data_IF_931555883181
#
_entry.id   IF_931555883181
#
_cell.length_a   1.000
_cell.length_b   1.000
_cell.length_c   1.000
_cell.angle_alpha   90.00
_cell.angle_beta   90.00
_cell.angle_gamma   90.00
#
_symmetry.space_group_name_H-M   'P 1'
#
loop_
_entity.id
_entity.type
_entity.pdbx_description
1 polymer ?
#
# COMPACT_ATOMS: atom_id res chain seq x y z
N UNK A 1 2.04 -42.18 28.84
CA UNK A 1 3.62 -42.09 29.84
C UNK A 1 4.21 -42.87 29.37
N UNK A 2 4.42 -43.16 28.20
CA UNK A 2 5.63 -44.18 27.03
C UNK A 2 6.33 -43.42 25.98
N UNK A 3 6.06 -41.91 25.85
CA UNK A 3 7.14 -41.22 24.62
C UNK A 3 8.77 -41.39 25.46
N UNK A 4 8.83 -40.97 27.05
CA UNK A 4 9.85 -40.40 27.75
C UNK A 4 10.89 -41.88 27.99
N UNK A 5 10.65 -43.07 27.68
CA UNK A 5 11.59 -44.28 28.05
C UNK A 5 11.81 -44.42 26.48
N UNK A 6 11.14 -44.44 25.51
CA UNK A 6 12.06 -44.73 24.17
C UNK A 6 13.45 -43.75 23.98
N UNK A 7 13.01 -42.60 24.21
CA UNK A 7 14.57 -41.38 23.92
C UNK A 7 15.18 -41.66 24.97
N UNK A 8 15.24 -42.33 26.12
CA UNK A 8 16.71 -42.96 26.91
C UNK A 8 17.11 -43.75 26.40
N UNK A 9 16.96 -45.02 25.30
CA UNK A 9 17.74 -45.84 24.68
C UNK A 9 18.57 -45.48 23.31
N UNK A 10 18.41 -44.39 23.17
CA UNK A 10 18.71 -43.37 22.01
C UNK A 10 20.44 -43.41 22.15
N UNK A 11 21.46 -43.62 21.94
CA UNK A 11 22.69 -42.90 21.51
C UNK A 11 23.00 -41.74 21.74
N UNK A 12 24.04 -41.29 22.36
CA UNK A 12 24.32 -39.97 23.28
C UNK A 12 24.15 -39.05 22.15
N UNK A 13 24.95 -39.36 20.80
CA UNK A 13 25.77 -38.81 19.90
C UNK A 13 23.85 -38.36 19.02
N UNK A 14 23.21 -39.25 19.14
CA UNK A 14 21.50 -38.85 18.13
C UNK A 14 21.10 -37.98 19.23
N UNK A 15 21.04 -37.67 20.60
CA UNK A 15 20.79 -36.80 21.23
C UNK A 15 21.28 -35.39 20.98
N UNK A 16 22.39 -35.40 21.23
CA UNK A 16 23.24 -34.32 20.33
C UNK A 16 23.09 -33.66 18.89
N UNK A 17 22.44 -34.55 18.50
CA UNK A 17 22.10 -34.10 16.51
C UNK A 17 21.09 -33.27 16.80
N UNK A 18 19.93 -33.92 17.41
CA UNK A 18 18.58 -33.43 17.53
C UNK A 18 18.62 -32.56 18.66
N UNK A 19 19.28 -31.77 19.94
CA UNK A 19 19.65 -30.74 20.28
C UNK A 19 20.03 -29.63 18.93
N UNK A 20 21.04 -29.87 18.27
CA UNK A 20 21.63 -28.72 17.38
C UNK A 20 20.62 -28.17 16.30
N UNK A 21 19.96 -30.10 15.80
CA UNK A 21 18.73 -29.25 14.74
C UNK A 21 17.63 -28.55 15.42
N UNK A 22 17.16 -28.67 16.69
CA UNK A 22 16.23 -27.33 17.24
C UNK A 22 16.67 -26.60 17.82
N UNK A 23 18.27 -26.49 18.30
CA UNK A 23 19.00 -25.17 18.30
C UNK A 23 18.59 -24.60 16.68
N UNK A 24 19.02 -24.85 15.99
CA UNK A 24 19.06 -24.63 14.29
C UNK A 24 17.64 -23.71 14.30
N UNK A 25 17.04 -24.39 14.09
CA UNK A 25 15.34 -24.37 13.81
C UNK A 25 15.04 -23.39 14.22
N UNK A 26 15.34 -23.11 15.81
CA UNK A 26 14.78 -21.75 16.82
C UNK A 26 15.06 -21.20 15.86
N UNK A 27 16.87 -21.29 15.78
CA UNK A 27 17.48 -19.71 15.28
C UNK A 27 16.96 -19.38 14.02
N UNK A 28 16.62 -20.43 13.19
CA UNK A 28 15.72 -19.93 11.84
C UNK A 28 14.79 -19.03 12.27
N UNK A 29 14.03 -20.12 12.57
CA UNK A 29 12.32 -19.34 13.07
C UNK A 29 12.58 -18.24 13.51
N UNK A 30 13.14 -18.08 14.59
CA UNK A 30 13.33 -16.57 14.96
C UNK A 30 13.75 -15.50 14.12
N UNK A 31 14.71 -15.84 13.44
CA UNK A 31 15.32 -14.93 12.11
C UNK A 31 14.08 -14.74 11.16
N UNK A 32 13.53 -15.59 10.68
CA UNK A 32 12.41 -15.58 9.63
C UNK A 32 11.14 -14.57 10.16
N UNK A 33 11.04 -14.98 11.81
CA UNK A 33 9.85 -14.14 12.23
C UNK A 33 10.20 -12.95 12.01
N UNK A 34 11.15 -12.56 12.11
CA UNK A 34 12.00 -10.94 12.11
C UNK A 34 11.69 -10.23 10.49
N UNK A 35 12.33 -10.98 10.04
CA UNK A 35 12.43 -10.90 8.52
C UNK A 35 11.18 -10.55 7.83
N UNK A 36 10.18 -11.42 8.18
CA UNK A 36 8.75 -11.02 7.47
C UNK A 36 8.13 -9.61 8.61
N UNK A 37 8.63 -9.56 9.21
CA UNK A 37 8.20 -8.07 9.81
C UNK A 37 8.91 -6.91 9.13
N UNK A 38 10.36 -6.76 9.00
CA UNK A 38 10.85 -6.23 8.42
C UNK A 38 10.60 -6.14 7.15
N UNK A 39 10.11 -7.11 6.64
CA UNK A 39 9.90 -6.87 4.78
C UNK A 39 8.15 -6.36 4.87
N UNK A 40 7.67 -6.72 5.40
CA UNK A 40 6.22 -6.33 5.71
C UNK A 40 6.10 -4.83 5.57
N UNK A 41 7.31 -3.91 6.69
CA UNK A 41 7.25 -2.60 7.13
C UNK A 41 7.90 -1.64 5.61
N UNK A 42 8.76 -2.42 4.95
CA UNK A 42 9.40 -1.65 3.60
C UNK A 42 8.41 -1.60 2.53
N UNK A 43 8.02 -3.28 2.42
CA UNK A 43 6.57 -2.79 1.62
C UNK A 43 5.74 -1.64 1.39
N UNK A 44 5.21 -1.84 2.93
CA UNK A 44 4.09 -0.79 3.35
C UNK A 44 4.67 0.68 2.64
N UNK A 45 6.03 1.35 3.23
CA UNK A 45 6.99 2.32 2.61
C UNK A 45 6.89 2.77 0.90
N UNK A 46 7.39 1.69 0.45
CA UNK A 46 7.25 1.87 -1.03
C UNK A 46 6.14 1.53 -1.63
N UNK A 47 5.42 1.05 -0.61
CA UNK A 47 4.12 1.77 -1.58
C UNK A 47 3.69 3.04 -1.49
N UNK A 48 3.58 3.60 -0.35
CA UNK A 48 3.18 5.02 0.09
C UNK A 48 4.38 5.59 -1.22
N UNK A 49 5.41 5.47 -1.04
CA UNK A 49 6.31 6.23 -2.02
C UNK A 49 6.04 6.43 -3.37
N UNK A 50 5.76 5.18 -4.30
CA UNK A 50 4.85 5.07 -5.48
C UNK A 50 3.69 5.63 -5.74
N UNK A 51 2.58 5.83 -4.62
CA UNK A 51 1.29 6.00 -4.56
C UNK A 51 1.62 7.86 -4.67
N UNK A 52 2.66 8.27 -3.81
CA UNK A 52 2.74 9.80 -3.77
C UNK A 52 3.71 10.43 -5.56
N UNK A 53 4.32 9.71 -5.78
CA UNK A 53 5.23 9.67 -7.18
C UNK A 53 4.03 9.44 -8.60
N UNK A 54 3.39 8.61 -8.12
CA UNK A 54 1.98 8.82 -9.02
C UNK A 54 0.80 9.60 -8.77
N UNK A 55 0.61 10.26 -7.52
CA UNK A 55 -0.34 11.64 -7.12
C UNK A 55 0.95 12.94 -7.70
N UNK A 56 2.14 13.22 -7.55
CA UNK A 56 2.78 13.89 -8.67
C UNK A 56 2.82 14.06 -9.57
N UNK A 57 3.02 12.95 -10.56
CA UNK A 57 2.71 12.83 -12.49
C UNK A 57 1.03 13.41 -12.46
N UNK A 58 0.18 12.18 -11.79
CA UNK A 58 -1.44 12.65 -12.07
C UNK A 58 -1.35 14.67 -12.14
N UNK A 59 -0.62 15.34 -10.79
CA UNK A 59 -1.10 16.40 -10.42
C UNK A 59 -0.56 17.31 -11.97
N UNK A 60 0.97 17.02 -12.13
CA UNK A 60 1.37 17.47 -13.11
C UNK A 60 0.85 17.45 -14.54
N UNK A 61 0.60 16.18 -15.11
CA UNK A 61 -0.61 16.16 -16.19
C UNK A 61 -1.69 16.97 -16.20
N UNK A 62 -2.17 16.63 -14.75
CA UNK A 62 -3.82 17.52 -14.66
C UNK A 62 -3.62 18.66 -15.10
N UNK A 63 -2.56 19.63 -14.13
CA UNK A 63 -2.42 21.06 -14.32
C UNK A 63 -1.84 21.57 -15.89
N UNK A 64 -0.94 20.41 -16.63
CA UNK A 64 -0.59 20.88 -18.32
C UNK A 64 -2.12 20.73 -19.07
N UNK A 65 -2.89 19.54 -18.89
CA UNK A 65 -3.76 19.81 -19.53
C UNK A 65 -4.79 20.45 -19.15
N UNK A 66 -5.18 21.11 -18.19
CA UNK A 66 -6.46 22.21 -17.55
C UNK A 66 -5.74 23.43 -18.01
N UNK A 67 -4.45 23.73 -18.08
CA UNK A 67 -3.94 25.05 -18.81
C UNK A 67 -4.21 25.18 -20.44
N UNK A 68 -4.25 24.19 -20.99
CA UNK A 68 -4.38 23.71 -22.36
C UNK A 68 -5.94 24.09 -22.56
N UNK A 69 -6.91 23.94 -21.70
CA UNK A 69 -8.49 23.86 -21.85
C UNK A 69 -8.72 22.55 -22.60
N UNK A 70 -8.15 21.61 -22.02
CA UNK A 70 -8.70 19.98 -23.14
C UNK A 70 -9.49 19.27 -22.59
N UNK A 71 -10.52 19.35 -22.01
CA UNK A 71 -11.38 18.58 -21.08
C UNK A 71 -11.53 17.48 -21.50
N UNK A 72 -11.46 16.96 -22.72
CA UNK A 72 -11.96 15.17 -23.63
C UNK A 72 -10.78 15.14 -22.92
N UNK A 73 -9.47 15.47 -23.80
CA UNK A 73 -8.08 14.86 -22.80
C UNK A 73 -7.75 14.76 -21.60
N UNK A 74 -8.14 15.42 -20.97
CA UNK A 74 -8.30 15.12 -19.31
C UNK A 74 -9.31 14.42 -18.91
N UNK A 75 -9.90 13.73 -19.44
CA UNK A 75 -10.98 12.47 -19.07
C UNK A 75 -10.27 11.30 -19.60
N UNK A 76 -9.44 11.63 -20.48
CA UNK A 76 -9.29 10.54 -21.56
C UNK A 76 -7.72 10.20 -20.64
N UNK A 77 -7.08 10.66 -19.92
CA UNK A 77 -5.83 11.03 -19.14
C UNK A 77 -6.32 10.21 -17.83
N UNK A 78 -7.95 11.07 -17.15
CA UNK A 78 -8.17 10.17 -15.97
C UNK A 78 -8.57 8.27 -16.45
N UNK A 79 -9.15 8.56 -17.13
CA UNK A 79 -9.47 6.85 -17.88
C UNK A 79 -8.43 5.79 -17.85
N UNK A 80 -7.36 6.51 -18.34
CA UNK A 80 -5.81 5.91 -18.55
C UNK A 80 -4.73 5.74 -17.29
N UNK A 81 -5.06 6.22 -15.83
CA UNK A 81 -4.66 6.32 -14.72
C UNK A 81 -5.52 4.99 -14.09
N UNK A 82 -6.58 4.55 -14.56
CA UNK A 82 -7.25 3.30 -13.62
C UNK A 82 -6.17 1.91 -14.10
N UNK A 83 -5.24 1.82 -13.53
CA UNK A 83 -4.20 0.24 -13.46
C UNK A 83 -4.59 -0.53 -12.50
N UNK A 84 -4.25 -1.59 -12.30
CA UNK A 84 -4.24 -2.75 -11.75
C UNK A 84 -4.20 -2.28 -9.79
N UNK A 85 -3.66 -1.07 -9.39
CA UNK A 85 -3.12 0.07 -8.55
C UNK A 85 -3.85 0.74 -8.23
N UNK A 86 -4.77 1.47 -9.25
CA UNK A 86 -5.20 2.58 -8.53
C UNK A 86 -7.05 2.06 -9.23
N UNK A 87 -8.04 1.92 -8.08
CA UNK A 87 -8.78 1.61 -8.25
C UNK A 87 -9.76 3.10 -9.02
N UNK A 88 -9.65 4.24 -8.35
CA UNK A 88 -10.01 5.08 -8.82
C UNK A 88 -9.72 6.51 -8.77
N UNK A 89 -9.76 7.40 -9.69
CA UNK A 89 -9.31 9.00 -9.25
C UNK A 89 -10.34 10.47 -9.51
N UNK A 90 -10.61 10.74 -8.25
CA UNK A 90 -11.53 12.13 -8.41
C UNK A 90 -10.60 13.38 -8.04
N UNK A 91 -11.32 14.20 -8.67
CA UNK A 91 -10.91 16.01 -8.62
C UNK A 91 -12.39 16.48 -7.96
N UNK A 92 -12.20 17.03 -6.74
CA UNK A 92 -13.32 17.73 -6.19
C UNK A 92 -13.11 19.36 -6.03
N UNK A 93 -14.34 20.14 -6.22
CA UNK A 93 -14.08 21.53 -5.46
C UNK A 93 -13.85 21.57 -4.22
N UNK A 94 -13.05 21.81 -3.29
CA UNK A 94 -12.45 22.05 -1.75
C UNK A 94 -13.50 22.28 -0.95
N UNK A 95 -14.27 24.01 -1.83
CA UNK A 95 -15.27 24.72 -1.05
C UNK A 95 -16.61 24.13 -1.05
N UNK A 96 -17.29 23.74 -2.78
CA UNK A 96 -18.78 22.86 -2.27
C UNK A 96 -18.39 21.29 -1.78
N UNK A 97 -17.29 20.67 -2.44
CA UNK A 97 -17.31 19.57 -1.80
C UNK A 97 -17.72 18.69 -3.67
N UNK A 98 -17.93 19.50 -4.45
CA UNK A 98 -18.59 18.70 -5.83
C UNK A 98 -17.41 18.33 -6.73
N UNK A 99 -17.63 16.88 -7.18
CA UNK A 99 -16.73 16.23 -7.51
C UNK A 99 -17.09 16.66 -9.55
N UNK A 100 -15.85 17.81 -9.20
CA UNK A 100 -15.85 18.38 -10.84
C UNK A 100 -15.21 17.16 -12.27
N UNK A 101 -14.54 16.25 -11.79
CA UNK A 101 -13.93 15.31 -12.26
C UNK A 101 -13.68 14.01 -11.80
N UNK A 102 -14.00 12.48 -12.62
CA UNK A 102 -13.81 11.38 -11.94
C UNK A 102 -13.41 10.40 -12.98
N UNK A 103 -12.48 9.54 -12.99
CA UNK A 103 -12.57 8.40 -13.64
C UNK A 103 -13.80 7.74 -13.60
N UNK A 104 -14.74 7.61 -12.78
CA UNK A 104 -15.98 7.29 -12.67
C UNK A 104 -17.36 8.48 -12.98
N UNK A 105 -17.59 8.08 -15.00
CA UNK A 105 -18.27 9.40 -15.24
C UNK A 105 -19.85 9.86 -14.40
N UNK A 106 -20.36 8.03 -13.91
CA UNK A 106 -21.69 8.87 -13.20
C UNK A 106 -21.83 9.93 -11.74
N UNK A 107 -20.46 9.30 -11.44
CA UNK A 107 -20.20 10.77 -10.29
C UNK A 107 -19.87 12.00 -10.14
N UNK A 108 -19.80 12.72 -11.20
CA UNK A 108 -19.50 13.63 -11.99
C UNK A 108 -21.01 14.63 -11.39
N UNK A 109 -20.45 15.65 -10.67
CA UNK A 109 -21.69 16.62 -9.99
C UNK A 109 -21.89 16.04 -9.02
N UNK A 110 -21.60 14.80 -7.94
CA UNK A 110 -21.58 14.25 -6.62
C UNK A 110 -20.76 14.92 -5.82
N UNK A 111 -21.43 14.94 -4.96
CA UNK A 111 -20.59 15.50 -3.66
C UNK A 111 -19.90 14.36 -2.85
N UNK A 112 -18.50 14.55 -2.88
CA UNK A 112 -17.32 13.34 -2.47
C UNK A 112 -17.62 13.36 -1.03
N UNK A 113 -17.42 11.97 -0.58
CA UNK A 113 -17.22 11.42 0.81
C UNK A 113 -16.87 12.21 1.88
N UNK A 114 -17.62 12.34 2.95
CA UNK A 114 -17.06 13.59 3.71
C UNK A 114 -15.79 13.23 4.66
N UNK A 115 -15.22 11.84 4.71
CA UNK A 115 -14.02 11.36 5.30
C UNK A 115 -12.74 11.69 4.43
N UNK A 116 -13.18 12.03 3.23
CA UNK A 116 -11.87 12.67 2.13
C UNK A 116 -11.94 13.80 1.88
N UNK A 117 -13.12 14.35 1.99
CA UNK A 117 -13.07 16.43 2.34
C UNK A 117 -12.51 16.68 3.46
N UNK A 118 -12.41 15.38 4.97
CA UNK A 118 -11.88 15.90 6.25
C UNK A 118 -10.26 15.98 6.13
N UNK A 119 -9.77 14.59 5.00
CA UNK A 119 -8.58 14.64 5.32
C UNK A 119 -8.18 15.76 4.14
N UNK A 120 -8.74 16.09 3.78
CA UNK A 120 -8.32 17.24 2.68
C UNK A 120 -8.01 18.68 3.75
N UNK A 121 -8.63 18.87 4.25
CA UNK A 121 -8.84 20.01 5.46
C UNK A 121 -8.06 19.86 6.32
N UNK A 122 -7.18 18.29 6.94
CA UNK A 122 -6.49 18.53 7.85
C UNK A 122 -5.06 17.99 6.58
N UNK A 123 -4.73 18.19 6.17
CA UNK A 123 -3.27 18.00 5.08
C UNK A 123 -3.00 18.97 5.04
N UNK A 124 -1.79 19.35 5.39
CA UNK A 124 -1.00 20.38 5.64
C UNK A 124 -0.80 20.90 3.96
N UNK A 125 -0.73 22.22 3.70
CA UNK A 125 -0.73 22.58 2.52
C UNK A 125 0.73 21.80 2.29
N UNK A 126 0.88 21.36 0.69
CA UNK A 126 1.91 20.89 0.06
C UNK A 126 3.21 21.70 -0.27
N UNK A 127 4.30 21.56 0.67
CA UNK A 127 5.17 22.48 0.12
C UNK A 127 5.83 22.51 -1.30
N UNK A 128 5.52 23.57 -1.83
CA UNK A 128 5.62 24.35 -3.01
C UNK A 128 7.29 24.46 -3.64
#
# INVERSE_FOLDING_TARGET
MGLYNNISKVSLKWKFIGIAILLLLGIESVFSCYNLRFIGELIKRDDIKRVHLIAEIIKNGLYNIMLQGRGKEFQNFLDSLIAEELEEVRIFDPYSGTIVASSVRSEIGQRIYKEDLQRYQHQGQPEV
#
